data_IF_203079486858
#
_entry.id   IF_203079486858
#
_cell.length_a   1.000
_cell.length_b   1.000
_cell.length_c   1.000
_cell.angle_alpha   90.00
_cell.angle_beta   90.00
_cell.angle_gamma   90.00
#
_symmetry.space_group_name_H-M   'P 1'
#
loop_
_entity.id
_entity.type
_entity.pdbx_description
1 polymer ?
#
# COMPACT_ATOMS: atom_id res chain seq x y z
N UNK A 1 11.56 -9.19 15.98
CA UNK A 1 10.04 -9.62 15.64
C UNK A 1 10.30 -10.30 14.18
N UNK A 2 11.37 -11.49 13.80
CA UNK A 2 11.50 -12.04 12.50
C UNK A 2 10.10 -12.31 11.71
N UNK A 3 9.26 -13.10 12.79
CA UNK A 3 7.97 -13.62 12.65
C UNK A 3 7.18 -12.70 11.59
N UNK A 4 6.98 -11.25 11.75
CA UNK A 4 6.02 -10.13 11.89
C UNK A 4 6.21 -10.40 10.54
N UNK A 5 7.49 -9.50 9.70
CA UNK A 5 7.85 -9.54 8.70
C UNK A 5 7.45 -10.59 7.60
N UNK A 6 8.07 -11.84 8.14
CA UNK A 6 7.70 -13.04 7.15
C UNK A 6 6.05 -13.41 6.96
N UNK A 7 5.12 -13.11 8.25
CA UNK A 7 3.84 -13.21 8.04
C UNK A 7 3.41 -12.25 6.63
N UNK A 8 4.10 -10.92 6.79
CA UNK A 8 3.40 -9.72 5.96
C UNK A 8 4.18 -10.12 4.80
N UNK A 9 5.10 -11.06 4.73
CA UNK A 9 5.85 -11.19 3.26
C UNK A 9 5.13 -12.79 2.43
N UNK A 10 4.63 -12.99 3.00
CA UNK A 10 3.81 -14.38 2.72
C UNK A 10 2.32 -13.67 2.15
N UNK A 11 1.85 -12.74 2.50
CA UNK A 11 0.39 -12.47 1.95
C UNK A 11 0.90 -10.95 0.79
N UNK A 12 1.67 -10.53 1.15
CA UNK A 12 2.44 -9.19 0.05
C UNK A 12 2.82 -9.84 -1.52
N UNK A 13 3.13 -11.05 -1.22
CA UNK A 13 3.43 -11.68 -2.48
C UNK A 13 2.63 -11.91 -3.53
N UNK A 14 0.99 -11.77 -3.04
CA UNK A 14 0.02 -12.15 -4.14
C UNK A 14 -0.43 -10.12 -4.57
N UNK A 15 0.77 -9.67 -5.34
CA UNK A 15 0.53 -8.90 -6.30
C UNK A 15 -0.92 -7.95 -6.82
N UNK A 16 -1.28 -9.59 -7.48
CA UNK A 16 -1.95 -9.74 -8.44
C UNK A 16 -3.65 -8.97 -7.82
N UNK A 17 -3.52 -8.94 -6.30
CA UNK A 17 -4.98 -8.77 -5.54
C UNK A 17 -4.87 -7.65 -4.84
N UNK A 18 -3.51 -6.59 -5.39
CA UNK A 18 -3.76 -5.51 -4.64
C UNK A 18 -4.27 -5.08 -3.36
N UNK A 19 -3.20 -5.49 -2.22
CA UNK A 19 -3.02 -5.12 -0.86
C UNK A 19 -2.45 -4.04 -0.58
N UNK A 20 -3.22 -3.41 0.27
CA UNK A 20 -3.06 -2.08 0.59
C UNK A 20 -1.85 -1.97 2.18
N UNK A 21 -2.41 -2.51 3.27
CA UNK A 21 -2.24 -2.81 4.02
C UNK A 21 -2.51 -4.16 5.22
N UNK A 22 -1.79 -4.91 5.75
CA UNK A 22 -1.89 -6.15 6.93
C UNK A 22 -1.94 -5.37 8.11
N UNK A 23 -3.10 -5.73 8.79
CA UNK A 23 -3.16 -5.53 10.30
C UNK A 23 -3.06 -6.58 11.17
N UNK A 24 -2.02 -6.85 12.31
CA UNK A 24 -2.21 -8.12 13.04
C UNK A 24 -2.40 -7.43 14.39
N UNK A 25 -3.51 -8.04 14.86
CA UNK A 25 -4.10 -7.67 16.38
C UNK A 25 -3.52 -9.10 17.01
N UNK A 26 -3.30 -9.15 18.11
CA UNK A 26 -2.99 -10.10 19.01
C UNK A 26 -3.65 -9.85 20.26
N UNK A 27 -4.50 -11.51 20.89
CA UNK A 27 -4.54 -11.36 22.19
C UNK A 27 -3.92 -12.69 22.82
N UNK A 28 -4.01 -12.65 24.05
CA UNK A 28 -3.33 -14.06 24.28
C UNK A 28 -3.51 -15.55 23.42
N UNK A 29 -5.10 -16.04 23.69
CA UNK A 29 -5.28 -16.80 22.77
C UNK A 29 -5.79 -16.67 21.72
N UNK A 30 -5.52 -15.65 20.83
CA UNK A 30 -6.28 -15.67 19.14
C UNK A 30 -5.27 -14.25 19.08
N UNK A 31 -4.97 -14.81 17.58
CA UNK A 31 -4.38 -13.90 16.51
C UNK A 31 -5.23 -13.08 15.67
N UNK A 32 -5.79 -12.74 15.43
CA UNK A 32 -6.34 -11.77 14.04
C UNK A 32 -5.74 -10.70 13.14
N UNK A 33 -6.03 -11.11 11.61
CA UNK A 33 -5.27 -10.70 11.25
C UNK A 33 -6.13 -10.35 9.62
N UNK A 34 -6.19 -8.73 9.57
CA UNK A 34 -7.04 -7.76 8.91
C UNK A 34 -6.10 -7.82 7.54
N UNK A 35 -6.79 -8.03 6.21
CA UNK A 35 -6.28 -7.94 5.24
C UNK A 35 -7.09 -6.53 3.92
N UNK A 36 -6.13 -5.10 3.90
CA UNK A 36 -7.04 -4.58 3.27
C UNK A 36 -6.68 -4.49 2.15
N UNK A 37 -7.19 -5.00 0.69
CA UNK A 37 -7.39 -5.45 -0.74
C UNK A 37 -8.57 -4.88 -0.84
N UNK A 38 -7.72 -4.44 -2.69
CA UNK A 38 -9.09 -3.71 -3.35
C UNK A 38 -9.64 -4.65 -4.40
N UNK A 39 -9.26 -5.86 -4.16
CA UNK A 39 -9.82 -7.11 -4.94
C UNK A 39 -10.06 -8.21 -3.76
N UNK A 40 -11.23 -8.38 -2.72
CA UNK A 40 -11.26 -9.32 -1.79
C UNK A 40 -11.62 -10.49 -2.62
N UNK A 41 -12.07 -10.66 -3.93
CA UNK A 41 -12.57 -11.74 -4.48
C UNK A 41 -11.24 -12.70 -4.94
N UNK A 42 -10.39 -12.00 -5.26
CA UNK A 42 -9.46 -12.76 -5.80
C UNK A 42 -8.41 -13.71 -4.16
N UNK A 43 -8.36 -12.83 -3.39
CA UNK A 43 -7.91 -13.03 -1.86
C UNK A 43 -8.99 -14.10 -1.61
N UNK A 44 -9.69 -14.25 -1.40
CA UNK A 44 -11.12 -15.50 -0.98
C UNK A 44 -10.90 -16.56 -1.96
N UNK A 45 -10.84 -16.54 -3.52
CA UNK A 45 -10.54 -17.38 -4.76
C UNK A 45 -12.04 -18.36 -4.64
N UNK A 46 -12.10 -18.45 -5.38
CA UNK A 46 -12.89 -19.80 -5.72
C UNK A 46 -13.31 -20.90 -4.67
N UNK A 47 -14.80 -20.46 -3.38
CA UNK A 47 -14.68 -21.46 -2.77
C UNK A 47 -13.92 -21.07 -1.43
N UNK A 48 -13.46 -19.74 -1.74
CA UNK A 48 -12.64 -19.97 -0.34
C UNK A 48 -11.15 -20.91 -0.35
N UNK A 49 -10.53 -21.50 -1.18
CA UNK A 49 -9.83 -22.22 -1.83
C UNK A 49 -8.18 -21.57 -1.21
N UNK A 50 -7.81 -19.96 -1.73
CA UNK A 50 -7.22 -19.20 -1.41
C UNK A 50 -6.97 -19.12 -0.01
N UNK A 51 -7.70 -18.58 0.24
CA UNK A 51 -7.97 -18.17 2.23
C UNK A 51 -7.36 -19.44 3.03
N UNK A 52 -8.17 -20.49 2.82
CA UNK A 52 -7.65 -21.38 3.06
C UNK A 52 -6.19 -22.17 3.42
N UNK A 53 -5.30 -21.92 2.07
CA UNK A 53 -4.29 -22.11 1.90
C UNK A 53 -3.32 -21.10 2.33
N UNK A 54 -3.68 -19.52 2.88
CA UNK A 54 -3.05 -18.87 3.38
C UNK A 54 -3.07 -19.29 4.91
N UNK A 55 -4.81 -19.44 5.25
CA UNK A 55 -4.30 -20.22 6.98
C UNK A 55 -3.61 -20.87 6.95
N UNK A 56 -3.41 -22.10 6.29
CA UNK A 56 -2.70 -23.12 6.57
C UNK A 56 -1.08 -23.07 7.00
N UNK A 57 -0.82 -22.43 5.92
CA UNK A 57 0.74 -21.66 5.99
C UNK A 57 0.70 -20.72 7.22
N UNK A 58 0.16 -20.01 7.46
CA UNK A 58 -0.14 -19.04 8.91
C UNK A 58 0.28 -19.76 10.29
N UNK A 59 -0.77 -20.56 9.90
CA UNK A 59 -1.15 -21.75 11.21
C UNK A 59 0.60 -22.28 11.49
N UNK A 60 1.91 -22.38 10.19
CA UNK A 60 3.23 -22.91 11.08
C UNK A 60 3.77 -22.06 11.21
N UNK A 61 3.36 -21.18 11.67
CA UNK A 61 4.08 -19.62 12.43
C UNK A 61 3.37 -19.54 13.68
N UNK A 62 2.21 -20.40 13.98
CA UNK A 62 1.62 -20.18 15.41
C UNK A 62 0.83 -21.07 15.65
N UNK A 63 0.65 -21.13 17.10
CA UNK A 63 -0.54 -22.51 17.88
C UNK A 63 -1.46 -22.04 18.46
N UNK A 64 -1.41 -20.41 18.07
CA UNK A 64 -2.79 -19.92 18.52
C UNK A 64 -4.14 -20.15 17.51
N UNK A 65 -5.17 -19.95 18.22
CA UNK A 65 -6.44 -19.70 17.06
C UNK A 65 -5.81 -18.44 16.22
N UNK A 66 -6.26 -18.71 14.40
CA UNK A 66 -5.98 -17.84 13.96
C UNK A 66 -7.06 -16.83 13.00
N UNK A 67 -7.61 -16.03 13.11
CA UNK A 67 -8.64 -15.46 12.42
C UNK A 67 -8.35 -14.68 11.37
N UNK A 68 -9.07 -14.58 10.21
CA UNK A 68 -8.29 -13.65 8.96
C UNK A 68 -9.72 -13.02 8.29
N UNK A 69 -9.59 -11.79 8.25
CA UNK A 69 -10.80 -10.87 7.79
C UNK A 69 -9.91 -10.08 6.42
N UNK A 70 -10.77 -9.66 5.84
CA UNK A 70 -10.31 -9.15 4.40
C UNK A 70 -11.61 -8.15 4.17
N UNK A 71 -10.82 -7.41 4.14
CA UNK A 71 -11.70 -5.66 4.29
C UNK A 71 -11.45 -4.97 2.79
N UNK A 72 -12.74 -4.64 2.41
CA UNK A 72 -12.28 -4.10 0.91
C UNK A 72 -12.16 -2.64 0.74
N UNK A 73 -10.77 -1.97 -0.12
CA UNK A 73 -10.89 -0.63 -0.07
C UNK A 73 -11.72 -0.08 -1.16
N UNK A 74 -12.25 0.62 -0.79
CA UNK A 74 -13.66 1.35 -1.48
C UNK A 74 -12.86 1.84 -2.70
N UNK A 75 -12.02 2.56 -2.22
CA UNK A 75 -11.08 3.90 -3.32
C UNK A 75 -9.70 3.59 -3.36
N UNK A 76 -9.29 2.92 -4.31
CA UNK A 76 -7.66 2.06 -4.36
C UNK A 76 -7.31 3.33 -5.06
N UNK A 77 -7.77 4.52 -5.78
CA UNK A 77 -7.09 4.92 -6.03
C UNK A 77 -6.37 6.62 -4.95
N UNK A 78 -6.77 6.07 -3.92
CA UNK A 78 -6.79 6.78 -2.91
C UNK A 78 -5.60 6.27 -1.95
N UNK A 79 -5.37 5.11 -2.17
CA UNK A 79 -4.47 4.58 -1.28
C UNK A 79 -2.89 4.56 -1.95
N UNK A 80 -2.04 5.28 -1.12
CA UNK A 80 -0.68 5.32 -1.80
C UNK A 80 0.24 4.04 -1.81
N UNK A 81 -0.33 2.93 -1.39
CA UNK A 81 0.69 1.70 -1.23
C UNK A 81 -0.04 1.16 -2.89
N UNK A 82 -1.27 1.10 -3.33
CA UNK A 82 -1.46 0.53 -4.12
C UNK A 82 -1.49 1.62 -5.42
N UNK A 83 -2.01 3.05 -5.38
CA UNK A 83 -1.17 3.68 -6.48
C UNK A 83 0.78 3.41 -6.83
N UNK A 84 1.54 3.20 -5.97
CA UNK A 84 3.00 3.11 -5.88
C UNK A 84 2.85 1.70 -6.76
N UNK A 85 2.44 0.19 -6.11
CA UNK A 85 2.04 -0.97 -7.00
C UNK A 85 1.69 -0.73 -8.51
N UNK A 86 0.51 0.11 -8.53
CA UNK A 86 0.40 0.57 -9.74
C UNK A 86 1.52 1.31 -10.68
N UNK A 87 2.29 1.95 -10.59
CA UNK A 87 3.05 2.91 -11.15
C UNK A 87 4.46 1.83 -11.45
N UNK A 88 4.59 1.09 -10.40
CA UNK A 88 5.57 -0.18 -10.39
C UNK A 88 5.14 -0.92 -12.05
N UNK A 89 4.01 -1.78 -11.86
CA UNK A 89 3.40 -2.62 -12.30
C UNK A 89 3.80 -1.78 -13.99
N UNK A 90 3.30 -0.74 -14.37
CA UNK A 90 3.41 0.07 -15.82
C UNK A 90 4.82 0.27 -15.66
N UNK A 91 5.83 0.22 -14.88
CA UNK A 91 6.92 0.21 -15.16
C UNK A 91 8.25 -0.65 -15.44
N UNK A 92 7.78 -2.03 -15.23
CA UNK A 92 7.74 -3.70 -15.40
C UNK A 92 7.11 -3.52 -17.09
N UNK A 93 6.19 -3.15 -17.21
CA UNK A 93 5.37 -3.36 -18.45
C UNK A 93 5.72 -2.42 -19.82
N UNK A 94 7.33 -1.74 -19.21
CA UNK A 94 7.94 -0.89 -20.29
C UNK A 94 6.91 0.29 -21.05
N UNK A 95 6.05 0.70 -19.83
CA UNK A 95 5.32 2.10 -20.11
C UNK A 95 6.70 3.60 -19.98
N UNK A 96 6.43 4.22 -20.65
CA UNK A 96 7.57 5.61 -20.44
C UNK A 96 6.99 6.18 -18.15
N UNK A 97 8.13 6.13 -17.99
CA UNK A 97 7.62 6.65 -16.59
C UNK A 97 7.01 7.94 -16.44
N UNK A 98 6.66 9.12 -16.77
CA UNK A 98 6.95 10.46 -17.24
C UNK A 98 5.16 10.01 -17.35
N UNK A 99 4.90 8.94 -18.69
CA UNK A 99 3.30 8.37 -18.74
C UNK A 99 2.72 8.00 -17.82
N UNK A 100 3.59 7.12 -17.06
CA UNK A 100 2.93 6.40 -16.08
C UNK A 100 2.44 6.84 -14.56
N UNK A 101 3.69 7.90 -14.54
CA UNK A 101 3.16 8.89 -13.25
C UNK A 101 2.33 10.10 -13.66
N UNK A 102 2.47 10.60 -14.42
CA UNK A 102 1.13 11.17 -14.87
C UNK A 102 -0.45 11.07 -15.09
N UNK A 103 -0.34 9.63 -15.31
CA UNK A 103 -2.16 9.35 -15.61
C UNK A 103 -2.32 8.64 -14.54
N UNK A 104 -1.30 7.89 -13.63
CA UNK A 104 -1.56 7.90 -12.81
C UNK A 104 -2.38 8.83 -11.13
N UNK A 105 -1.30 10.00 -11.36
CA UNK A 105 -1.58 11.25 -10.58
C UNK A 105 -3.04 12.13 -10.88
N UNK A 106 -2.82 12.06 -12.32
CA UNK A 106 -4.42 12.91 -12.49
C UNK A 106 -5.34 11.66 -11.81
N UNK A 107 -5.55 10.69 -12.39
CA UNK A 107 -6.52 9.14 -11.75
C UNK A 107 -6.85 9.29 -9.86
N UNK A 108 -5.67 9.96 -9.56
CA UNK A 108 -5.48 10.25 -7.85
C UNK A 108 -6.62 11.54 -7.78
N UNK A 109 -6.64 12.99 -8.31
CA UNK A 109 -6.92 13.93 -7.56
C UNK A 109 -8.26 13.58 -8.53
N UNK A 110 -9.13 12.53 -9.73
CA UNK A 110 -10.40 12.72 -9.96
C UNK A 110 -11.14 11.65 -8.67
N UNK A 111 -10.05 11.38 -8.04
CA UNK A 111 -10.88 10.43 -6.81
C UNK A 111 -10.84 11.26 -5.83
N UNK A 112 -10.57 12.56 -5.79
CA UNK A 112 -10.75 13.24 -4.87
C UNK A 112 -9.64 13.79 -3.79
N UNK A 113 -8.24 13.34 -4.23
CA UNK A 113 -7.31 13.55 -3.21
C UNK A 113 -7.20 15.30 -3.47
N UNK A 114 -6.65 15.50 -2.30
CA UNK A 114 -5.89 16.95 -2.41
C UNK A 114 -4.58 17.31 -2.91
N UNK A 115 -3.59 16.40 -3.10
CA UNK A 115 -2.45 16.84 -3.47
C UNK A 115 -2.08 15.26 -3.58
N UNK A 116 -0.75 15.39 -4.38
CA UNK A 116 -0.28 13.68 -4.93
C UNK A 116 1.01 14.44 -5.28
N UNK A 117 2.13 12.94 -4.50
CA UNK A 117 3.50 13.65 -4.87
C UNK A 117 3.79 12.03 -5.00
N UNK A 118 4.68 11.95 -6.51
CA UNK A 118 5.22 10.63 -6.73
C UNK A 118 6.57 11.03 -6.86
N UNK A 119 7.61 9.80 -6.90
CA UNK A 119 8.84 10.10 -6.76
C UNK A 119 9.31 8.77 -7.07
N UNK A 120 10.00 8.62 -8.76
CA UNK A 120 10.72 7.18 -8.89
C UNK A 120 12.00 7.71 -9.44
N UNK A 121 12.66 6.68 -8.79
CA UNK A 121 14.52 6.78 -8.53
C UNK A 121 15.05 5.40 -8.93
N UNK A 122 16.17 5.29 -9.85
CA UNK A 122 16.66 4.00 -10.79
C UNK A 122 17.24 4.52 -12.10
N UNK A 123 17.78 3.57 -12.64
CA UNK A 123 18.25 3.99 -13.87
C UNK A 123 16.77 4.18 -14.99
N UNK A 124 16.28 5.46 -14.95
CA UNK A 124 14.39 5.97 -15.80
C UNK A 124 15.30 5.64 -17.35
N UNK A 125 14.31 4.26 -17.66
CA UNK A 125 14.15 4.57 -19.32
C UNK A 125 15.57 3.96 -19.91
N UNK A 126 16.29 2.80 -19.08
CA UNK A 126 17.51 2.44 -19.44
C UNK A 126 18.61 3.38 -19.15
N UNK A 127 18.94 4.35 -18.79
CA UNK A 127 19.99 4.92 -18.60
C UNK A 127 21.22 4.49 -17.86
N UNK A 128 22.07 4.73 -18.48
CA UNK A 128 23.49 4.11 -17.40
C UNK A 128 23.52 4.81 -15.66
N UNK A 129 23.19 6.12 -15.91
CA UNK A 129 23.31 6.97 -14.69
C UNK A 129 21.89 6.66 -14.35
N UNK A 130 21.56 6.01 -12.44
CA UNK A 130 20.85 6.35 -12.05
C UNK A 130 20.23 8.07 -11.89
N UNK A 131 19.22 8.44 -12.03
CA UNK A 131 18.51 9.62 -11.31
C UNK A 131 17.17 9.16 -10.16
N UNK A 132 16.78 10.40 -9.84
CA UNK A 132 15.82 10.28 -9.59
C UNK A 132 15.02 11.95 -10.00
N UNK A 133 13.88 11.13 -10.43
CA UNK A 133 12.29 12.19 -10.86
C UNK A 133 11.70 12.27 -10.16
N UNK A 134 10.71 13.41 -9.67
CA UNK A 134 9.82 13.88 -9.14
C UNK A 134 8.63 14.22 -9.51
N UNK A 135 7.63 14.04 -9.21
CA UNK A 135 6.02 15.44 -9.96
C UNK A 135 5.42 15.27 -8.47
N UNK A 136 4.68 16.64 -8.48
CA UNK A 136 3.09 16.91 -7.76
C UNK A 136 2.72 17.66 -8.25
N UNK A 137 1.14 17.02 -7.64
CA UNK A 137 0.07 17.93 -7.80
C UNK A 137 -0.51 18.15 -6.85
N UNK A 138 -1.05 19.42 -7.02
CA UNK A 138 -2.09 19.83 -5.72
C UNK A 138 -1.09 20.23 -4.63
N UNK A 139 -1.67 20.21 -3.26
CA UNK A 139 -1.35 20.75 -1.93
C UNK A 139 -0.30 19.33 -1.58
N UNK A 140 0.84 19.53 -0.89
CA UNK A 140 1.52 18.18 0.05
C UNK A 140 2.27 18.96 1.14
N UNK A 141 1.67 19.36 2.58
CA UNK A 141 2.14 20.09 3.39
C UNK A 141 2.83 18.98 4.56
N UNK A 142 4.19 18.78 3.60
CA UNK A 142 4.91 17.28 4.43
C UNK A 142 5.10 18.18 6.02
N UNK A 143 5.32 19.23 6.28
CA UNK A 143 5.82 19.91 7.40
C UNK A 143 4.91 20.17 8.66
N UNK A 144 3.01 19.98 8.18
CA UNK A 144 2.16 19.50 9.07
C UNK A 144 1.47 18.70 9.58
N UNK A 145 1.67 18.78 11.11
CA UNK A 145 1.46 17.26 11.91
C UNK A 145 -0.07 17.11 11.68
N UNK A 146 -0.61 17.80 11.79
CA UNK A 146 -2.44 17.21 11.46
C UNK A 146 -2.76 17.10 9.81
N UNK A 147 -1.70 16.91 9.24
CA UNK A 147 -2.07 16.93 8.04
C UNK A 147 -2.16 15.06 7.82
N UNK A 148 -3.22 14.52 6.78
CA UNK A 148 -3.42 13.00 7.08
C UNK A 148 -2.49 13.07 5.57
N UNK A 149 -1.58 12.25 5.63
CA UNK A 149 -0.52 11.75 4.50
C UNK A 149 -0.17 10.50 4.57
N UNK A 150 -0.78 9.86 3.06
CA UNK A 150 -0.81 8.48 3.28
C UNK A 150 0.17 8.14 2.51
N UNK A 151 1.45 7.17 2.65
CA UNK A 151 2.61 7.11 2.20
C UNK A 151 2.62 5.53 1.74
N UNK A 152 3.31 5.17 0.18
CA UNK A 152 3.10 3.95 -0.11
C UNK A 152 4.64 3.69 -1.38
N UNK A 153 5.33 2.35 -0.90
CA UNK A 153 6.79 2.84 -1.39
C UNK A 153 6.42 1.07 -2.03
N UNK A 154 6.31 1.12 -3.44
CA UNK A 154 7.00 0.09 -4.26
C UNK A 154 7.87 0.01 -4.90
N UNK A 155 8.89 -1.38 -5.37
CA UNK A 155 10.03 -1.66 -6.49
C UNK A 155 9.25 -2.15 -7.52
N UNK A 156 9.83 -1.79 -8.66
CA UNK A 156 9.67 -2.91 -10.33
C UNK A 156 10.69 -2.66 -10.48
N UNK A 157 10.63 -4.39 -10.61
CA UNK A 157 11.60 -4.92 -10.88
C UNK A 157 11.83 -5.12 -12.87
N UNK A 158 12.90 -3.87 -13.39
CA UNK A 158 13.59 -3.81 -14.84
C UNK A 158 14.09 -4.71 -15.28
N UNK A 159 14.40 -4.89 -16.35
CA UNK A 159 15.56 -5.69 -16.95
C UNK A 159 17.31 -4.78 -17.07
N UNK A 160 16.78 -3.30 -16.52
CA UNK A 160 17.93 -2.63 -16.45
C UNK A 160 18.31 -2.44 -14.58
N UNK A 161 17.21 -3.39 -13.59
CA UNK A 161 17.23 -3.07 -11.84
C UNK A 161 16.30 -3.02 -11.97
N UNK A 162 16.60 -2.65 -10.42
CA UNK A 162 15.40 -2.79 -9.97
C UNK A 162 15.15 -0.75 -9.79
N UNK A 163 13.67 -0.51 -10.17
CA UNK A 163 13.38 0.87 -9.77
C UNK A 163 12.48 1.38 -8.26
N UNK A 164 12.66 2.26 -7.80
CA UNK A 164 12.03 2.43 -6.15
C UNK A 164 10.75 3.67 -6.50
N UNK A 165 9.62 3.11 -6.44
CA UNK A 165 8.54 4.44 -6.64
C UNK A 165 8.46 4.85 -5.33
N UNK A 166 8.00 5.87 -4.83
CA UNK A 166 7.58 6.45 -3.43
C UNK A 166 6.72 7.51 -4.41
N UNK A 167 5.18 7.08 -3.16
CA UNK A 167 4.04 8.05 -3.57
C UNK A 167 3.71 8.57 -1.90
N UNK A 168 3.07 9.99 -1.98
CA UNK A 168 2.46 10.35 -1.08
C UNK A 168 1.17 11.15 -1.40
N UNK A 169 0.11 10.76 -0.72
CA UNK A 169 -1.14 10.93 -1.21
C UNK A 169 -1.37 12.03 0.09
N UNK A 170 -2.10 13.28 0.03
CA UNK A 170 -2.75 14.48 1.02
C UNK A 170 -3.77 14.13 0.65
N UNK A 171 -4.43 13.43 1.69
CA UNK A 171 -6.19 13.21 2.39
C UNK A 171 -6.91 14.48 3.20
N UNK A 172 -6.06 15.37 3.83
CA UNK A 172 -7.04 16.04 3.89
C UNK A 172 -6.37 16.56 5.49
N UNK A 173 -6.83 17.58 6.11
CA UNK A 173 -6.28 17.69 7.95
C UNK A 173 -6.93 17.13 8.87
N UNK A 174 -6.59 16.63 9.77
CA UNK A 174 -7.53 15.73 10.97
C UNK A 174 -7.09 16.87 12.43
N UNK A 175 -8.58 17.37 12.29
CA UNK A 175 -8.46 18.18 13.59
C UNK A 175 -9.46 17.48 14.41
N UNK A 176 -8.49 17.47 15.90
CA UNK A 176 -9.08 16.98 17.27
C UNK A 176 -10.80 17.11 17.39
N UNK A 177 -11.50 16.32 17.08
CA UNK A 177 -13.00 16.76 16.99
C UNK A 177 -13.02 16.95 18.69
N UNK A 178 -14.54 17.98 18.87
CA UNK A 178 -14.10 18.35 20.70
C UNK A 178 -15.27 17.22 21.27
N UNK A 179 -15.22 15.93 20.61
CA UNK A 179 -15.33 14.49 21.33
C UNK A 179 -14.59 13.19 22.30
N UNK A 180 -13.57 13.53 21.80
CA UNK A 180 -12.53 12.72 22.09
C UNK A 180 -11.53 13.12 22.90
N UNK A 181 -12.23 13.41 23.86
CA UNK A 181 -11.50 14.09 25.55
C UNK A 181 -11.59 13.28 26.63
N UNK A 182 -11.72 11.92 26.06
CA UNK A 182 -11.52 11.12 27.10
C UNK A 182 -10.44 10.08 27.02
N UNK A 183 -9.73 10.44 27.63
CA UNK A 183 -8.67 9.66 27.47
C UNK A 183 -6.61 9.94 27.91
N UNK A 184 -7.06 10.83 28.42
CA UNK A 184 -5.62 11.26 29.13
C UNK A 184 -5.65 11.88 30.60
N UNK A 185 -6.26 11.20 30.99
CA UNK A 185 -6.18 11.21 32.91
C UNK A 185 -6.19 10.16 33.66
N UNK A 186 -5.32 9.13 33.89
CA UNK A 186 -4.67 7.95 34.48
C UNK A 186 -3.55 7.65 34.21
#
# INVERSE_FOLDING_TARGET
EPYRRQRQMCIRDRYSAGVSKIEIERASDRVKIIIYTAKPGIVIGKGGAEIEKVKAELKKFTDKKLIVDIKEVKRPDKDAQLVAENIALQLENRISFRRAMKSTMQRTMKAGAKGIKTSVSGRLGGADMARTEFYSEGTIPLQTLRADIDYGFAEADTTYGKVGVKVWIYKGEVLPTKGNKEGSDK
#
